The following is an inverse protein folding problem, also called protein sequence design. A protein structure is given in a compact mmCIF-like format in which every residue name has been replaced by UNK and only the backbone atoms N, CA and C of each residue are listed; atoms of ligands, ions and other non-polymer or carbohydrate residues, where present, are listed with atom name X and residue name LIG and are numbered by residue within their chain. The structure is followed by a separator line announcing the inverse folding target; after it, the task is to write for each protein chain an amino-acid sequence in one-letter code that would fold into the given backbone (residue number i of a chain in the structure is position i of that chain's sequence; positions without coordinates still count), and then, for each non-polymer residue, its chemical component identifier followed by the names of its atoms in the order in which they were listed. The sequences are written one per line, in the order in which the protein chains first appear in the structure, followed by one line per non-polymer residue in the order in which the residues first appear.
data_IF_324017460394
#
_entry.id   IF_324017460394
#
_cell.length_a   1.000
_cell.length_b   1.000
_cell.length_c   1.000
_cell.angle_alpha   90.00
_cell.angle_beta   90.00
_cell.angle_gamma   90.00
#
_symmetry.space_group_name_H-M   'P 1'
#
loop_
_entity.id
_entity.type
_entity.pdbx_description
1 polymer ?
#
# COMPACT_ATOMS: atom_id res chain seq x y z
N UNK A 1 -23.73 -22.78 -32.12
CA UNK A 1 -22.40 -21.94 -32.71
C UNK A 1 -21.85 -21.51 -31.87
N UNK A 2 -20.80 -20.69 -31.88
CA UNK A 2 -19.41 -20.08 -31.11
C UNK A 2 -19.68 -18.46 -31.58
N UNK A 3 -19.85 -17.44 -30.39
CA UNK A 3 -19.80 -16.08 -31.08
C UNK A 3 -18.36 -15.84 -31.41
N UNK A 4 -18.31 -14.96 -32.62
CA UNK A 4 -16.80 -14.58 -33.16
C UNK A 4 -16.49 -13.82 -31.53
N UNK A 5 -15.14 -14.22 -31.28
CA UNK A 5 -14.67 -12.62 -30.54
C UNK A 5 -14.39 -11.81 -31.74
N UNK A 6 -14.28 -10.21 -31.60
CA UNK A 6 -13.89 -9.61 -32.01
C UNK A 6 -12.80 -8.64 -30.88
N UNK A 7 -12.10 -8.69 -31.42
CA UNK A 7 -10.64 -7.70 -30.91
C UNK A 7 -10.43 -6.28 -30.89
N UNK A 8 -10.49 -5.67 -30.57
CA UNK A 8 -10.57 -4.30 -30.57
C UNK A 8 -8.99 -3.67 -29.99
N UNK A 9 -8.37 -2.87 -31.21
CA UNK A 9 -7.25 -1.98 -30.75
C UNK A 9 -7.50 -0.62 -30.50
N UNK A 10 -6.81 -0.05 -29.16
CA UNK A 10 -7.23 1.35 -29.14
C UNK A 10 -5.35 1.85 -28.99
N UNK A 11 -5.31 2.93 -29.65
CA UNK A 11 -4.19 3.55 -29.05
C UNK A 11 -4.64 4.31 -27.90
N UNK A 12 -3.64 4.22 -26.90
CA UNK A 12 -4.02 5.19 -25.27
C UNK A 12 -3.06 6.16 -26.17
N UNK A 13 -4.17 7.23 -25.97
CA UNK A 13 -4.12 8.93 -25.76
C UNK A 13 -2.85 9.34 -24.69
N UNK A 14 -1.85 9.21 -24.84
CA UNK A 14 -0.69 9.75 -23.60
C UNK A 14 -0.64 11.12 -24.26
N UNK A 15 -0.97 12.21 -23.36
CA UNK A 15 -0.70 13.39 -23.59
C UNK A 15 0.22 13.88 -22.64
N UNK A 16 1.77 14.98 -22.49
CA UNK A 16 2.24 15.44 -21.78
C UNK A 16 1.56 15.50 -20.66
N UNK A 17 0.37 16.22 -20.68
CA UNK A 17 -0.38 16.15 -19.17
C UNK A 17 -1.04 15.17 -18.36
N UNK A 18 -1.12 14.09 -19.17
CA UNK A 18 -1.63 12.53 -18.44
C UNK A 18 0.01 12.15 -17.96
N UNK A 19 0.98 12.54 -18.86
CA UNK A 19 2.51 11.57 -18.12
C UNK A 19 3.18 12.72 -16.56
N UNK A 20 2.72 13.89 -16.70
CA UNK A 20 2.75 14.74 -15.53
C UNK A 20 1.67 14.12 -14.40
N UNK A 21 0.55 14.10 -14.40
CA UNK A 21 -0.27 13.53 -13.74
C UNK A 21 -0.36 12.26 -13.21
N UNK A 22 0.87 11.37 -13.96
CA UNK A 22 0.82 9.59 -13.51
C UNK A 22 2.35 10.03 -12.55
N UNK A 23 3.00 10.89 -13.09
CA UNK A 23 4.20 11.31 -12.32
C UNK A 23 4.33 11.97 -10.92
N UNK A 24 3.18 12.70 -11.03
CA UNK A 24 2.00 12.74 -9.31
C UNK A 24 2.40 12.31 -8.72
N UNK A 25 1.42 11.62 -9.37
CA UNK A 25 0.47 10.42 -8.36
C UNK A 25 1.17 9.21 -8.11
N UNK A 26 2.10 8.78 -8.74
CA UNK A 26 3.49 7.77 -8.62
C UNK A 26 3.82 8.04 -7.22
N UNK A 27 4.46 9.54 -7.00
CA UNK A 27 4.97 10.53 -5.96
C UNK A 27 4.46 10.15 -4.91
N UNK A 28 3.11 10.63 -5.06
CA UNK A 28 2.63 10.09 -3.45
C UNK A 28 1.86 9.25 -3.42
N UNK A 29 1.64 8.29 -4.17
CA UNK A 29 1.68 6.57 -4.05
C UNK A 29 2.42 6.05 -2.99
N UNK A 30 3.73 6.10 -3.66
CA UNK A 30 5.07 6.17 -2.46
C UNK A 30 5.15 6.63 -1.37
N UNK A 31 4.61 7.80 -1.38
CA UNK A 31 4.81 8.50 0.11
C UNK A 31 3.77 7.64 0.81
N UNK A 32 2.43 7.55 0.34
CA UNK A 32 1.45 6.80 1.34
C UNK A 32 1.90 4.81 1.41
N UNK A 33 2.84 4.58 0.36
CA UNK A 33 3.09 3.26 1.03
C UNK A 33 4.18 3.33 2.28
N UNK A 34 5.46 4.32 1.77
CA UNK A 34 6.25 4.58 3.25
C UNK A 34 5.97 5.11 4.16
N UNK A 35 4.65 5.58 4.47
CA UNK A 35 3.69 6.20 5.80
C UNK A 35 3.21 4.56 6.07
N UNK A 36 2.95 3.51 5.38
CA UNK A 36 2.01 2.66 5.85
C UNK A 36 3.09 1.89 5.85
N UNK A 37 4.39 1.33 5.76
CA UNK A 37 5.31 0.88 6.10
C UNK A 37 5.95 1.29 7.02
N UNK A 38 5.79 2.62 7.71
CA UNK A 38 6.48 3.06 9.33
C UNK A 38 5.31 3.00 10.45
N UNK A 39 4.29 2.80 9.62
CA UNK A 39 2.79 2.19 10.76
C UNK A 39 3.14 0.76 11.08
N UNK A 40 3.68 -0.24 10.16
CA UNK A 40 3.86 -1.50 10.47
C UNK A 40 5.16 -1.83 11.31
N UNK A 41 6.27 -0.98 10.94
CA UNK A 41 6.99 -1.27 11.45
C UNK A 41 7.00 -0.74 13.43
N UNK A 42 6.12 0.02 13.59
CA UNK A 42 5.75 0.46 14.52
C UNK A 42 4.73 -0.89 15.72
N UNK A 43 3.62 -1.65 14.65
CA UNK A 43 2.80 -2.47 14.72
C UNK A 43 3.07 -3.92 14.19
N UNK A 44 4.21 -3.96 14.42
CA UNK A 44 5.12 -5.39 13.38
C UNK A 44 3.98 -6.51 13.74
N UNK A 45 3.03 -6.66 14.75
CA UNK A 45 2.02 -7.78 15.16
C UNK A 45 1.31 -8.10 13.71
N UNK A 46 0.91 -7.22 13.63
CA UNK A 46 -0.34 -6.56 12.13
C UNK A 46 0.14 -7.80 11.32
N UNK A 47 1.48 -8.07 10.68
CA UNK A 47 2.25 -8.69 10.17
C UNK A 47 1.60 -10.28 9.92
N UNK A 48 1.14 -11.00 11.54
CA UNK A 48 1.05 -11.96 11.84
C UNK A 48 -0.32 -12.44 11.24
N UNK A 49 -1.16 -10.97 11.29
CA UNK A 49 -3.02 -11.35 10.55
C UNK A 49 -2.58 -11.67 9.42
N UNK A 50 -3.86 -12.17 8.89
CA UNK A 50 -4.23 -12.72 7.37
C UNK A 50 -4.33 -11.29 6.90
N UNK A 51 -3.97 -11.25 5.65
CA UNK A 51 -3.60 -10.27 4.48
C UNK A 51 -4.81 -8.90 4.92
N UNK A 52 -6.49 -9.28 4.59
CA UNK A 52 -7.66 -8.86 5.30
C UNK A 52 -7.53 -8.98 6.25
N UNK A 53 -7.41 -9.21 7.57
CA UNK A 53 -7.12 -8.70 9.32
C UNK A 53 -6.02 -7.18 9.17
N UNK A 54 -5.09 -7.75 8.16
CA UNK A 54 -3.92 -6.53 8.46
C UNK A 54 -4.37 -5.31 7.45
N UNK A 55 -5.12 -5.30 6.33
CA UNK A 55 -5.53 -4.03 5.75
C UNK A 55 -6.78 -3.62 6.98
N UNK A 56 -7.42 -4.27 7.19
CA UNK A 56 -8.51 -3.88 8.54
C UNK A 56 -8.28 -3.03 9.68
N UNK A 57 -7.01 -3.99 10.29
CA UNK A 57 -6.11 -3.12 11.54
C UNK A 57 -5.17 -1.35 10.71
N UNK A 58 -4.45 -1.75 9.88
CA UNK A 58 -4.20 -0.57 9.20
C UNK A 58 -4.79 0.83 9.00
N UNK A 59 -5.97 0.29 8.22
CA UNK A 59 -7.13 1.76 7.81
C UNK A 59 -7.44 2.25 9.18
N UNK A 60 -7.88 1.50 9.86
CA UNK A 60 -8.19 1.82 11.42
C UNK A 60 -7.36 2.75 11.93
N UNK A 61 -5.87 1.95 12.17
CA UNK A 61 -4.87 3.19 12.55
C UNK A 61 -4.75 4.39 12.34
N UNK A 62 -4.97 4.47 11.28
CA UNK A 62 -4.55 5.27 10.45
C UNK A 62 -5.97 6.52 9.50
N UNK A 63 -6.76 6.19 9.31
CA UNK A 63 -7.78 6.81 8.52
C UNK A 63 -8.98 7.16 9.52
N UNK A 64 -9.27 8.41 9.76
CA UNK A 64 -10.61 8.76 11.02
C UNK A 64 -12.02 8.07 10.34
N UNK A 65 -12.79 7.49 10.95
CA UNK A 65 -13.86 6.59 10.79
C UNK A 65 -14.71 6.92 11.58
N UNK A 66 -16.00 7.26 11.20
CA UNK A 66 -17.21 7.31 12.19
C UNK A 66 -17.15 6.32 13.27
N UNK A 67 -16.82 5.80 13.18
CA UNK A 67 -16.11 4.59 14.65
C UNK A 67 -15.01 4.88 15.52
N UNK A 68 -13.79 5.22 14.75
CA UNK A 68 -12.36 5.69 15.17
C UNK A 68 -12.23 7.33 14.80
N UNK A 69 -12.51 8.23 15.23
CA UNK A 69 -12.34 9.72 15.31
C UNK A 69 -11.12 10.31 15.53
N UNK A 70 -10.32 9.28 16.00
CA UNK A 70 -8.88 9.71 16.36
C UNK A 70 -8.01 8.85 15.95
N UNK A 71 -7.19 8.53 14.67
CA UNK A 71 -6.36 7.78 14.18
C UNK A 71 -5.27 7.93 15.08
N UNK A 72 -4.35 6.75 15.61
CA UNK A 72 -3.04 7.04 16.24
C UNK A 72 -1.93 7.43 15.28
N UNK A 73 -1.72 6.63 14.04
CA UNK A 73 -0.92 7.47 13.14
C UNK A 73 -1.54 7.80 12.14
N UNK A 74 -2.58 9.59 11.87
CA UNK A 74 -3.28 9.72 11.27
C UNK A 74 -2.16 9.89 9.91
N UNK A 75 -3.14 9.36 8.75
CA UNK A 75 -2.53 9.36 7.00
C UNK A 75 -2.90 11.04 6.57
N UNK A 76 -3.34 11.37 7.07
CA UNK A 76 -3.59 13.04 6.89
C UNK A 76 -2.81 13.90 7.08
N UNK A 77 -1.40 13.03 7.93
CA UNK A 77 -0.39 13.99 7.90
C UNK A 77 0.54 13.49 6.33
N UNK A 78 0.44 12.38 5.06
CA UNK A 78 1.06 12.59 4.39
C UNK A 78 0.27 13.51 2.98
N UNK A 79 -0.65 12.96 2.79
CA UNK A 79 -1.93 13.80 2.01
C UNK A 79 -3.43 13.92 2.97
N UNK A 80 -4.17 15.00 2.87
CA UNK A 80 -5.54 15.38 3.08
C UNK A 80 -6.25 14.16 1.79
N UNK A 81 -7.48 13.76 2.30
CA UNK A 81 -8.76 13.33 1.54
C UNK A 81 -8.12 11.98 0.70
N UNK A 82 -7.05 11.41 0.98
CA UNK A 82 -6.88 10.09 -0.15
C UNK A 82 -7.86 9.48 -0.21
N UNK A 83 -8.51 8.97 -1.19
CA UNK A 83 -9.59 7.86 -1.71
C UNK A 83 -9.36 6.49 -1.09
N UNK A 84 -10.33 5.77 -0.90
CA UNK A 84 -10.27 4.72 -0.10
C UNK A 84 -9.36 3.35 -1.09
N UNK A 85 -9.40 3.19 -2.03
CA UNK A 85 -8.70 2.33 -2.72
C UNK A 85 -7.46 2.66 -3.31
N UNK A 86 -6.88 3.76 -3.15
CA UNK A 86 -5.56 4.55 -3.10
C UNK A 86 -4.72 4.06 -2.16
N UNK A 87 -5.55 4.28 -0.84
CA UNK A 87 -5.34 3.89 1.06
C UNK A 87 -4.67 2.45 0.38
N UNK A 88 -5.87 1.35 0.21
CA UNK A 88 -5.43 0.37 0.40
C UNK A 88 -4.75 -0.55 -0.75
N UNK A 89 -4.77 0.14 -1.90
CA UNK A 89 -3.52 -0.31 -2.64
C UNK A 89 -2.20 0.17 -1.71
N UNK A 90 -1.97 1.26 -1.09
CA UNK A 90 -0.88 1.92 -0.25
C UNK A 90 -0.86 0.82 0.64
N UNK A 91 -2.00 0.02 1.17
CA UNK A 91 -1.61 -0.80 2.68
C UNK A 91 -0.86 -2.03 2.13
N UNK A 92 -1.59 -2.51 0.71
CA UNK A 92 -1.02 -4.02 0.25
C UNK A 92 0.05 -3.86 -0.19
N UNK A 93 0.13 -2.50 -0.95
CA UNK A 93 2.35 -2.82 -1.52
C UNK A 93 3.11 -2.53 -0.04
N UNK A 94 2.85 -2.06 0.97
CA UNK A 94 3.62 -1.57 2.70
C UNK A 94 3.56 -3.16 3.23
N UNK A 95 2.40 -4.15 2.92
CA UNK A 95 2.50 -5.28 4.02
C UNK A 95 3.26 -6.15 3.01
N UNK A 96 3.28 -6.14 1.85
CA UNK A 96 3.99 -6.96 0.69
C UNK A 96 5.43 -6.75 0.81
N UNK A 97 5.87 -5.31 0.89
CA UNK A 97 7.13 -5.05 1.30
C UNK A 97 8.05 -5.27 2.25
N UNK A 98 6.91 -5.55 3.51
CA UNK A 98 7.43 -5.48 4.90
C UNK A 98 7.59 -7.01 5.21
N UNK A 99 6.26 -7.76 4.73
CA UNK A 99 6.88 -9.53 4.76
C UNK A 99 8.13 -9.87 4.20
N UNK A 100 8.04 -9.87 2.50
CA UNK A 100 9.27 -9.54 2.23
C UNK A 100 10.51 -9.02 2.73
N UNK A 101 10.65 -7.96 3.52
CA UNK A 101 12.25 -7.40 4.17
C UNK A 101 12.26 -8.16 5.87
N UNK A 102 11.37 -8.33 6.15
CA UNK A 102 11.41 -8.59 7.89
C UNK A 102 11.60 -10.49 7.55
N UNK A 103 10.76 -11.07 6.05
CA UNK A 103 11.71 -12.71 5.81
C UNK A 103 13.02 -12.76 5.36
N UNK A 104 13.58 -11.56 5.03
CA UNK A 104 15.08 -11.41 4.49
C UNK A 104 15.69 -10.77 5.53
N UNK A 105 15.64 -10.32 6.59
CA UNK A 105 16.01 -9.83 7.49
C UNK A 105 15.84 -11.23 8.43
N UNK A 106 15.48 -11.90 8.54
CA UNK A 106 15.41 -13.37 9.75
C UNK A 106 16.67 -14.26 9.19
N UNK A 107 16.06 -14.13 7.68
CA UNK A 107 17.48 -15.32 7.21
C UNK A 107 18.79 -14.89 7.16
N UNK A 108 19.22 -13.31 7.05
CA UNK A 108 20.40 -12.87 7.51
C UNK A 108 20.82 -12.81 8.18
N UNK A 109 19.92 -13.03 9.37
CA UNK A 109 20.14 -12.83 11.48
C UNK A 109 21.02 -14.11 11.31
N UNK A 110 19.87 -15.62 10.98
CA UNK A 110 20.63 -16.42 10.93
C UNK A 110 21.42 -17.24 10.50
N UNK A 111 22.33 -16.66 9.43
CA UNK A 111 23.65 -16.65 8.96
C UNK A 111 24.78 -16.05 9.66
N UNK A 112 24.23 -14.69 10.05
CA UNK A 112 25.26 -14.18 11.08
C UNK A 112 25.65 -14.85 12.31
N UNK A 113 24.35 -15.56 13.14
CA UNK A 113 24.97 -16.41 14.22
C UNK A 113 25.76 -17.39 13.89
N UNK A 114 25.18 -17.80 12.51
CA UNK A 114 25.97 -19.21 12.28
C UNK A 114 27.48 -19.57 11.64
N UNK A 115 28.50 -17.17 11.68
CA UNK A 115 29.82 -16.87 11.90
C UNK A 115 30.05 -16.65 12.67
#
# INVERSE_FOLDING_TARGET
MAKATKTIRESLQYSPSHAECFAANHVLFNRVVAFYFDVIQAHALVLDLSTKEALTALETLTHATSKSRTPIMPLASVAHDIPAYFRRAGINAAIGSARSFFSSLKKWRIRKEKH
#
